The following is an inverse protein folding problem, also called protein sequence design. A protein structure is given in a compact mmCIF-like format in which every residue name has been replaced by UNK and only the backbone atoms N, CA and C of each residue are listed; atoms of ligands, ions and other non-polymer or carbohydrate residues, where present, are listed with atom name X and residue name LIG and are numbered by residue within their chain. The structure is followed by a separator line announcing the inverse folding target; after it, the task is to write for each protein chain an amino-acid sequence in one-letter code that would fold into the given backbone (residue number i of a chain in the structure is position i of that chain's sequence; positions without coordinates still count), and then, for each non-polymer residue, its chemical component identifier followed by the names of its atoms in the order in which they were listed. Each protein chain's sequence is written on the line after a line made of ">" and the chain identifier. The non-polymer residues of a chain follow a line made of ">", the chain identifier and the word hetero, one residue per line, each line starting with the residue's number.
data_IF_447205070193
#
_entry.id   IF_447205070193
#
_cell.length_a   1.000
_cell.length_b   1.000
_cell.length_c   1.000
_cell.angle_alpha   90.00
_cell.angle_beta   90.00
_cell.angle_gamma   90.00
#
_symmetry.space_group_name_H-M   'P 1'
#
loop_
_entity.id
_entity.type
_entity.pdbx_description
1 polymer ?
#
# COMPACT_ATOMS: atom_id res chain seq x y z
N UNK A 1 -18.43 22.86 -15.98
CA UNK A 1 -18.32 21.32 -16.36
C UNK A 1 -16.15 21.07 -16.68
N UNK A 2 -15.81 21.94 -17.15
CA UNK A 2 -14.48 22.14 -17.52
C UNK A 2 -13.23 22.04 -16.37
N UNK A 3 -13.80 23.02 -15.21
CA UNK A 3 -12.75 23.19 -14.08
C UNK A 3 -12.84 21.76 -13.43
N UNK A 4 -13.98 21.17 -13.26
CA UNK A 4 -13.57 19.87 -12.85
C UNK A 4 -12.82 18.74 -13.47
N UNK A 5 -12.96 18.88 -14.70
CA UNK A 5 -11.89 17.54 -15.37
C UNK A 5 -10.42 18.22 -15.76
N UNK A 6 -10.60 19.29 -15.45
CA UNK A 6 -8.60 19.92 -14.53
C UNK A 6 -8.35 19.57 -13.85
N UNK A 7 -9.10 19.55 -12.51
CA UNK A 7 -8.55 18.94 -11.42
C UNK A 7 -8.80 17.75 -11.31
N UNK A 8 -9.34 16.57 -11.90
CA UNK A 8 -9.53 15.05 -12.23
C UNK A 8 -7.93 15.00 -12.73
N UNK A 9 -7.33 15.98 -14.09
CA UNK A 9 -6.15 15.24 -15.23
C UNK A 9 -4.85 15.74 -14.17
N UNK A 10 -5.07 17.22 -13.55
CA UNK A 10 -3.88 17.66 -12.56
C UNK A 10 -3.42 16.46 -11.72
N UNK A 11 -4.65 15.79 -10.98
CA UNK A 11 -4.25 14.86 -9.85
C UNK A 11 -3.98 14.15 -10.35
N UNK A 12 -4.49 13.22 -11.62
CA UNK A 12 -3.81 12.07 -11.89
C UNK A 12 -2.05 12.22 -12.94
N UNK A 13 -2.23 13.60 -13.41
CA UNK A 13 -0.40 14.29 -13.66
C UNK A 13 0.25 13.80 -12.60
N UNK A 14 -0.31 14.71 -11.60
CA UNK A 14 0.42 14.28 -10.09
C UNK A 14 0.85 12.54 -10.21
N UNK A 15 -0.50 12.10 -9.85
CA UNK A 15 -0.22 10.01 -9.69
C UNK A 15 0.72 9.67 -10.48
N UNK A 16 0.60 10.24 -11.55
CA UNK A 16 1.91 9.20 -12.69
C UNK A 16 3.34 10.14 -12.70
N UNK A 17 3.72 10.63 -11.65
CA UNK A 17 4.66 11.44 -11.77
C UNK A 17 5.67 10.90 -10.23
N UNK A 18 4.26 10.64 -9.39
CA UNK A 18 4.81 10.16 -8.01
C UNK A 18 4.87 8.34 -7.88
N UNK A 19 4.35 7.51 -9.10
CA UNK A 19 4.83 6.15 -8.86
C UNK A 19 6.07 5.48 -8.65
N UNK A 20 7.15 6.79 -9.20
CA UNK A 20 8.72 6.31 -8.99
C UNK A 20 8.59 5.93 -7.02
N UNK A 21 9.34 4.83 -7.61
CA UNK A 21 9.76 4.23 -5.64
C UNK A 21 8.29 3.64 -4.93
N UNK A 22 8.33 2.48 -5.27
CA UNK A 22 7.95 1.44 -4.75
C UNK A 22 9.23 0.96 -3.45
N UNK A 23 9.30 1.48 -2.27
CA UNK A 23 10.21 1.02 -1.50
C UNK A 23 9.99 -0.02 -0.89
N UNK A 24 10.21 -1.12 -1.27
CA UNK A 24 10.23 -2.61 -0.15
C UNK A 24 10.81 -2.35 0.96
N UNK A 25 10.67 -2.50 2.00
CA UNK A 25 11.10 -3.01 3.05
C UNK A 25 11.39 -3.58 3.29
N UNK A 26 12.75 -3.72 3.47
CA UNK A 26 14.14 -4.81 3.62
C UNK A 26 13.16 -5.60 4.72
N UNK A 27 12.64 -6.75 5.08
CA UNK A 27 12.23 -7.21 5.52
C UNK A 27 13.37 -8.05 6.36
N UNK A 28 14.57 -8.56 6.20
CA UNK A 28 15.94 -8.82 6.75
C UNK A 28 16.36 -10.23 5.69
N UNK A 29 16.23 -9.39 4.07
CA UNK A 29 16.58 -10.30 3.37
C UNK A 29 18.35 -10.17 3.51
N UNK A 30 18.87 -9.45 4.50
CA UNK A 30 20.25 -10.12 4.79
C UNK A 30 20.46 -11.64 5.65
N UNK A 31 19.58 -11.77 6.99
CA UNK A 31 19.21 -12.86 7.61
C UNK A 31 19.39 -14.21 6.70
N UNK A 32 18.09 -13.68 5.85
CA UNK A 32 17.51 -14.73 5.21
C UNK A 32 18.68 -15.48 4.46
N UNK A 33 19.49 -14.82 3.66
CA UNK A 33 20.27 -14.68 2.27
C UNK A 33 21.87 -15.62 3.57
N UNK A 34 22.08 -15.17 4.60
CA UNK A 34 22.76 -15.77 5.75
C UNK A 34 22.21 -17.02 6.10
N UNK A 35 20.95 -17.25 6.33
CA UNK A 35 20.43 -18.47 6.69
C UNK A 35 20.08 -19.74 5.35
N UNK A 36 20.37 -19.06 4.31
CA UNK A 36 20.37 -20.02 2.93
C UNK A 36 21.65 -20.47 3.17
N UNK A 37 22.39 -19.37 2.60
CA UNK A 37 24.31 -19.99 2.53
C UNK A 37 24.56 -20.93 3.75
N UNK A 38 24.09 -20.80 5.25
CA UNK A 38 24.36 -22.14 6.17
C UNK A 38 23.94 -23.13 5.56
N UNK A 39 22.77 -22.97 5.10
CA UNK A 39 22.08 -24.50 5.05
C UNK A 39 22.53 -25.27 3.69
N UNK A 40 23.68 -24.56 3.14
CA UNK A 40 24.69 -25.18 1.99
C UNK A 40 23.78 -24.46 0.76
N UNK A 41 22.69 -23.66 0.61
CA UNK A 41 22.37 -23.64 -0.90
C UNK A 41 23.20 -22.19 -1.24
N UNK A 42 23.64 -22.71 -2.59
CA UNK A 42 24.48 -21.65 -3.46
C UNK A 42 24.23 -20.25 -3.10
N UNK A 43 24.78 -19.29 -3.31
CA UNK A 43 24.30 -17.62 -3.14
C UNK A 43 23.27 -17.06 -4.12
N UNK A 44 23.78 -17.44 -5.77
CA UNK A 44 23.03 -17.43 -6.69
C UNK A 44 21.75 -18.24 -6.67
N UNK A 45 21.09 -19.06 -6.25
CA UNK A 45 20.24 -20.30 -6.57
C UNK A 45 18.74 -19.49 -6.48
N UNK A 46 18.30 -19.15 -7.32
CA UNK A 46 17.20 -18.48 -7.71
C UNK A 46 15.85 -19.10 -7.08
N UNK A 47 16.14 -19.98 -6.13
CA UNK A 47 14.98 -20.42 -5.57
C UNK A 47 14.42 -20.00 -4.54
N UNK A 48 15.02 -18.71 -4.15
CA UNK A 48 14.50 -17.40 -3.49
C UNK A 48 13.05 -16.81 -3.90
N UNK A 49 13.49 -16.80 -5.41
CA UNK A 49 12.37 -16.42 -6.13
C UNK A 49 11.30 -16.00 -5.82
N UNK A 50 10.47 -17.25 -5.28
CA UNK A 50 8.89 -17.78 -5.07
C UNK A 50 8.43 -16.51 -3.69
N UNK A 51 9.32 -16.24 -2.40
CA UNK A 51 9.21 -15.66 -1.62
C UNK A 51 9.22 -14.00 -2.03
N UNK A 52 10.47 -13.72 -2.94
CA UNK A 52 11.00 -12.47 -3.31
C UNK A 52 9.95 -11.70 -4.41
N UNK A 53 9.49 -12.81 -5.25
CA UNK A 53 8.24 -12.40 -6.20
C UNK A 53 7.28 -11.99 -5.62
N UNK A 54 6.66 -12.76 -4.70
CA UNK A 54 5.65 -12.61 -3.66
C UNK A 54 5.28 -11.41 -2.90
N UNK A 55 6.67 -10.51 -2.34
CA UNK A 55 6.85 -9.86 -2.07
C UNK A 55 6.63 -8.65 -2.40
N UNK A 56 7.02 -8.56 -4.14
CA UNK A 56 6.86 -7.64 -5.15
C UNK A 56 5.46 -7.48 -5.18
N UNK A 57 5.02 -8.36 -5.43
CA UNK A 57 3.42 -8.70 -6.16
C UNK A 57 2.64 -8.16 -5.26
N UNK A 58 3.16 -8.59 -3.47
CA UNK A 58 1.91 -8.00 -2.57
C UNK A 58 2.22 -6.67 -2.48
N UNK A 59 3.54 -6.08 -2.68
CA UNK A 59 3.94 -4.85 -2.66
C UNK A 59 3.02 -3.80 -3.57
N UNK A 60 3.30 -4.57 -4.67
CA UNK A 60 2.56 -3.91 -6.24
C UNK A 60 0.86 -3.96 -5.42
N UNK A 61 0.47 -5.10 -5.15
CA UNK A 61 -0.74 -4.97 -4.62
C UNK A 61 -1.05 -4.01 -4.30
N UNK A 62 -1.05 -4.25 -2.47
CA UNK A 62 -0.76 -2.97 -1.83
C UNK A 62 -0.60 -1.20 -2.13
N UNK A 63 0.52 -1.13 -2.99
CA UNK A 63 0.73 0.23 -3.83
C UNK A 63 -0.69 0.35 -4.50
N UNK A 64 -1.61 -0.72 -5.60
CA UNK A 64 -2.80 -0.18 -5.81
C UNK A 64 -4.00 -0.07 -5.10
N UNK A 65 -4.05 -0.32 -3.93
CA UNK A 65 -5.07 -0.21 -2.96
C UNK A 65 -5.21 1.28 -2.38
N UNK A 66 -3.85 1.41 -2.25
CA UNK A 66 -3.59 2.85 -1.52
C UNK A 66 -3.81 3.80 -2.45
N UNK A 67 -4.07 3.76 -3.58
CA UNK A 67 -4.28 4.45 -4.79
C UNK A 67 -5.95 4.44 -5.19
N UNK A 68 -6.60 3.23 -4.88
CA UNK A 68 -7.95 3.32 -4.77
C UNK A 68 -8.07 4.28 -3.92
N UNK A 69 -8.03 3.93 -2.85
CA UNK A 69 -8.68 4.06 -1.10
C UNK A 69 -8.10 6.13 -1.65
N UNK A 70 -7.21 6.60 -1.77
CA UNK A 70 -7.24 7.82 -2.08
C UNK A 70 -8.37 8.46 -3.09
N UNK A 71 -8.05 7.92 -3.98
CA UNK A 71 -8.92 8.06 -5.17
C UNK A 71 -10.86 8.34 -4.96
N UNK A 72 -11.41 7.06 -3.83
CA UNK A 72 -12.51 7.39 -3.13
C UNK A 72 -12.54 8.13 -2.27
N UNK A 73 -11.48 8.34 -1.43
CA UNK A 73 -11.82 9.45 -0.24
C UNK A 73 -11.39 10.87 -0.65
N UNK A 74 -10.85 11.18 -2.22
CA UNK A 74 -11.15 12.54 -3.24
C UNK A 74 -12.42 12.44 -3.75
N UNK A 75 -13.00 11.15 -3.58
CA UNK A 75 -14.07 11.05 -4.80
C UNK A 75 -15.26 11.67 -3.69
N UNK A 76 -15.74 11.15 -2.42
CA UNK A 76 -16.37 11.45 -1.28
C UNK A 76 -15.82 12.72 -0.81
N UNK A 77 -14.99 13.64 -0.50
CA UNK A 77 -14.88 14.82 -0.33
C UNK A 77 -15.23 15.71 -1.67
N UNK A 78 -15.31 15.44 -2.92
CA UNK A 78 -16.03 16.49 -3.42
C UNK A 78 -17.97 16.10 -3.74
N UNK A 79 -17.98 14.65 -3.31
CA UNK A 79 -19.78 14.40 -2.72
C UNK A 79 -19.79 15.41 -1.76
N UNK A 80 -19.39 15.32 -0.99
CA UNK A 80 -19.75 16.62 0.27
C UNK A 80 -19.57 17.56 0.21
N UNK A 81 -18.56 18.36 -0.70
CA UNK A 81 -18.24 19.81 -1.08
C UNK A 81 -19.83 20.06 -1.78
N UNK A 82 -20.30 18.62 -2.57
CA UNK A 82 -21.19 19.52 -3.93
C UNK A 82 -22.39 18.99 -2.81
N UNK A 83 -23.33 18.68 -1.86
CA UNK A 83 -24.31 18.35 -1.31
C UNK A 83 -25.16 19.59 -1.29
N UNK A 84 -24.73 20.93 -1.37
CA UNK A 84 -25.52 21.95 -1.15
C UNK A 84 -26.73 22.07 0.00
N UNK A 85 -26.54 20.98 0.93
CA UNK A 85 -27.08 21.21 2.17
C UNK A 85 -28.32 20.08 2.16
N UNK A 86 -28.37 19.09 0.88
CA UNK A 86 -28.67 17.85 1.07
C UNK A 86 -28.32 16.87 2.04
N UNK A 87 -28.72 16.25 2.92
CA UNK A 87 -28.58 15.71 4.04
C UNK A 87 -28.33 14.45 3.96
N UNK A 88 -29.08 13.52 2.60
CA UNK A 88 -28.93 12.10 1.87
C UNK A 88 -27.29 12.07 1.50
N UNK A 89 -26.69 13.10 0.62
CA UNK A 89 -25.87 13.01 -0.02
C UNK A 89 -24.36 13.33 1.03
N UNK A 90 -24.62 14.11 2.17
CA UNK A 90 -23.84 14.27 3.19
C UNK A 90 -23.40 13.23 4.16
N UNK A 91 -24.59 12.40 4.13
CA UNK A 91 -24.38 11.09 5.05
C UNK A 91 -23.75 9.78 4.02
N UNK A 92 -24.29 10.15 2.70
CA UNK A 92 -23.46 9.07 2.13
C UNK A 92 -22.05 9.71 1.64
N UNK A 93 -21.71 10.41 1.39
CA UNK A 93 -20.52 11.06 1.62
C UNK A 93 -19.45 10.84 2.71
N UNK A 94 -19.73 11.09 3.88
CA UNK A 94 -19.36 10.94 5.39
C UNK A 94 -19.18 9.17 5.53
N UNK A 95 -20.30 8.32 5.06
CA UNK A 95 -20.08 6.85 4.90
C UNK A 95 -18.74 6.45 4.14
N UNK A 96 -18.47 6.96 3.01
CA UNK A 96 -17.08 6.81 2.01
C UNK A 96 -15.95 6.81 2.93
N UNK A 97 -16.39 8.34 3.13
CA UNK A 97 -15.03 8.63 4.13
C UNK A 97 -14.54 7.62 5.57
N UNK A 98 -15.81 7.23 6.05
CA UNK A 98 -15.19 6.43 7.43
C UNK A 98 -14.72 5.07 6.97
N UNK A 99 -15.40 4.36 5.76
CA UNK A 99 -15.48 2.91 5.33
C UNK A 99 -13.83 2.83 4.53
N UNK A 100 -13.62 4.03 3.56
CA UNK A 100 -11.74 4.36 2.80
C UNK A 100 -11.07 4.21 4.09
N UNK A 101 -11.41 5.08 5.57
CA UNK A 101 -10.28 5.44 6.53
C UNK A 101 -10.08 4.07 7.06
N UNK A 102 -11.14 3.46 7.26
CA UNK A 102 -11.05 2.30 7.79
C UNK A 102 -10.37 1.11 7.36
N UNK A 103 -10.62 0.86 5.48
CA UNK A 103 -9.96 -0.09 4.92
C UNK A 103 -8.44 0.83 5.07
N UNK A 104 -8.32 1.73 5.03
CA UNK A 104 -6.70 2.45 4.82
C UNK A 104 -5.75 2.13 5.73
N UNK A 105 -7.02 2.05 7.80
CA UNK A 105 -5.82 1.72 8.88
C UNK A 105 -6.03 0.50 8.75
N UNK A 106 -6.57 -0.70 8.02
CA UNK A 106 -6.16 -2.12 8.15
C UNK A 106 -5.28 -2.49 7.64
N UNK A 107 -5.25 -1.87 6.67
CA UNK A 107 -3.89 -2.05 5.18
C UNK A 107 -2.73 -1.93 5.88
N UNK A 108 -2.56 -0.95 6.59
CA UNK A 108 -1.50 -0.26 7.16
C UNK A 108 -1.32 -0.52 8.61
N UNK A 109 -1.94 -0.94 9.21
CA UNK A 109 -1.73 -1.70 10.37
C UNK A 109 -1.28 -3.09 9.94
N UNK A 110 -1.85 -4.08 9.07
CA UNK A 110 -1.20 -5.43 8.63
C UNK A 110 0.08 -5.56 8.10
N UNK A 111 0.37 -4.74 7.49
CA UNK A 111 1.97 -3.86 6.84
C UNK A 111 2.69 -3.63 8.10
N UNK A 112 2.05 -2.78 9.06
CA UNK A 112 2.71 -2.14 10.29
C UNK A 112 3.52 -3.51 11.14
N UNK A 113 2.38 -4.66 11.16
CA UNK A 113 2.72 -5.54 11.98
C UNK A 113 3.83 -6.88 11.37
N UNK A 114 3.24 -6.56 10.04
CA UNK A 114 4.14 -8.11 9.58
C UNK A 114 5.92 -7.01 9.68
N UNK A 115 5.77 -5.89 9.05
CA UNK A 115 7.19 -4.99 9.34
C UNK A 115 7.43 -5.63 10.77
N UNK A 116 6.75 -5.53 11.67
CA UNK A 116 7.51 -5.28 13.34
C UNK A 116 7.61 -7.12 13.30
N UNK A 117 6.58 -7.93 13.41
CA UNK A 117 7.06 -9.31 13.71
C UNK A 117 8.50 -9.91 12.77
N UNK A 118 8.04 -9.94 11.82
CA UNK A 118 9.22 -10.64 10.56
C UNK A 118 11.21 -10.63 11.14
N UNK A 119 11.42 -9.11 11.27
CA UNK A 119 12.16 -9.13 11.61
C UNK A 119 13.13 -9.71 13.01
N UNK A 120 12.13 -9.46 13.72
CA UNK A 120 12.45 -9.69 15.09
C UNK A 120 12.46 -11.72 15.51
N UNK A 121 11.93 -12.61 14.75
CA UNK A 121 11.71 -13.87 14.80
C UNK A 121 13.40 -13.93 13.57
N UNK A 122 13.70 -13.51 12.80
CA UNK A 122 14.54 -13.71 11.60
C UNK A 122 15.73 -13.72 12.89
N UNK A 123 15.98 -12.60 13.53
CA UNK A 123 17.49 -12.24 14.40
C UNK A 123 17.34 -12.95 15.28
N UNK A 124 16.28 -14.17 16.22
CA UNK A 124 16.29 -14.87 16.94
C UNK A 124 16.80 -15.93 16.21
N UNK A 125 16.48 -16.49 15.35
CA UNK A 125 17.04 -17.74 14.69
C UNK A 125 18.45 -17.35 13.81
N UNK A 126 18.75 -16.45 13.24
CA UNK A 126 20.42 -16.19 12.91
C UNK A 126 21.39 -16.14 14.30
N UNK A 127 20.90 -16.00 15.20
CA UNK A 127 22.14 -16.11 16.22
C UNK A 127 21.83 -17.53 16.49
#
# INVERSE_FOLDING_TARGET
>A
MIKRLIVFSVSLAFFLGVVSNAYAIDLGGNYIKNAATKAGYAENTTDTTFAETLGVVVQTALSFVGIIFLSLMVYAGFLWMTARGETDQVDKAKKIIIQSMIGLIITVGAYSITAFIVPIILTRTAK
#
